data_IF_673946987435
#
_entry.id   IF_673946987435
#
_cell.length_a   1.000
_cell.length_b   1.000
_cell.length_c   1.000
_cell.angle_alpha   90.00
_cell.angle_beta   90.00
_cell.angle_gamma   90.00
#
_symmetry.space_group_name_H-M   'P 1'
#
loop_
_entity.id
_entity.type
_entity.pdbx_description
1 polymer ?
#
# COMPACT_ATOMS: atom_id res chain seq x y z
N UNK A 1 44.48 -76.86 -33.25
CA UNK A 1 44.92 -76.27 -31.42
C UNK A 1 44.40 -75.01 -31.93
N UNK A 2 43.21 -74.43 -31.82
CA UNK A 2 43.07 -72.86 -31.59
C UNK A 2 41.91 -71.74 -30.70
N UNK A 3 42.41 -71.25 -29.63
CA UNK A 3 42.23 -70.86 -28.79
C UNK A 3 41.26 -69.64 -28.63
N UNK A 4 40.12 -69.82 -28.76
CA UNK A 4 39.20 -68.58 -29.16
C UNK A 4 39.18 -67.82 -27.48
N UNK A 5 39.74 -66.40 -27.50
CA UNK A 5 39.47 -65.37 -26.05
C UNK A 5 38.15 -64.77 -26.71
N UNK A 6 37.25 -65.03 -25.48
CA UNK A 6 36.15 -64.11 -25.63
C UNK A 6 36.19 -63.39 -24.68
N UNK A 7 36.10 -61.79 -25.34
CA UNK A 7 36.22 -60.97 -25.04
C UNK A 7 34.57 -60.04 -24.14
N UNK A 8 34.71 -60.01 -23.17
CA UNK A 8 33.44 -59.54 -22.69
C UNK A 8 33.59 -57.93 -22.29
N UNK A 9 32.50 -57.25 -22.80
CA UNK A 9 32.56 -55.79 -23.28
C UNK A 9 31.36 -55.45 -22.12
N UNK A 10 31.81 -55.03 -20.63
CA UNK A 10 31.32 -54.45 -19.47
C UNK A 10 30.60 -52.83 -19.93
N UNK A 11 29.53 -52.90 -20.22
CA UNK A 11 28.57 -51.30 -21.16
C UNK A 11 28.66 -50.88 -19.48
N UNK A 12 28.91 -50.01 -18.98
CA UNK A 12 28.70 -49.02 -17.68
C UNK A 12 27.40 -48.01 -18.36
N UNK A 13 26.49 -48.62 -18.06
CA UNK A 13 25.23 -47.84 -18.37
C UNK A 13 25.39 -46.28 -17.32
N UNK A 14 25.87 -45.20 -17.87
CA UNK A 14 26.16 -44.37 -16.68
C UNK A 14 24.56 -43.33 -16.73
N UNK A 15 23.48 -43.49 -15.72
CA UNK A 15 22.20 -43.11 -15.40
C UNK A 15 22.20 -41.71 -15.56
N UNK A 16 22.59 -40.40 -15.79
CA UNK A 16 22.27 -39.37 -16.40
C UNK A 16 21.02 -38.99 -15.61
N UNK A 17 20.62 -39.27 -14.24
CA UNK A 17 19.72 -38.89 -13.66
C UNK A 17 19.35 -37.21 -14.09
N UNK A 18 18.66 -36.77 -15.05
CA UNK A 18 17.96 -35.45 -15.40
C UNK A 18 17.14 -34.97 -14.06
N UNK A 19 17.92 -34.09 -12.95
CA UNK A 19 16.60 -33.50 -12.22
C UNK A 19 16.08 -32.52 -12.75
N UNK A 20 14.65 -33.07 -13.23
CA UNK A 20 13.68 -32.30 -13.06
C UNK A 20 14.22 -30.97 -12.14
N UNK A 21 14.60 -29.69 -12.26
CA UNK A 21 14.08 -28.69 -11.97
C UNK A 21 12.63 -28.23 -11.66
N UNK A 22 12.58 -28.31 -10.51
CA UNK A 22 10.93 -28.44 -9.66
C UNK A 22 10.78 -26.46 -10.18
N UNK A 23 9.43 -26.64 -11.16
CA UNK A 23 9.11 -25.71 -11.48
C UNK A 23 8.51 -24.25 -10.52
N UNK A 24 9.80 -22.93 -10.85
CA UNK A 24 9.89 -22.33 -9.32
C UNK A 24 8.12 -21.99 -8.76
N UNK A 25 8.16 -21.55 -7.60
CA UNK A 25 6.71 -21.44 -7.21
C UNK A 25 6.11 -20.10 -7.29
N UNK A 26 5.14 -19.73 -7.55
CA UNK A 26 4.66 -18.49 -8.34
C UNK A 26 3.45 -18.15 -7.50
N UNK A 27 3.56 -16.70 -6.31
CA UNK A 27 2.72 -16.37 -5.76
C UNK A 27 2.03 -15.35 -6.55
N UNK A 28 1.03 -14.82 -6.19
CA UNK A 28 0.09 -14.52 -6.54
C UNK A 28 -0.31 -13.28 -5.79
N UNK A 29 -0.16 -12.07 -6.44
CA UNK A 29 -0.14 -10.56 -5.25
C UNK A 29 -1.49 -9.93 -5.73
N UNK A 30 -2.60 -9.73 -5.50
CA UNK A 30 -3.59 -8.85 -5.91
C UNK A 30 -3.49 -7.53 -4.51
N UNK A 31 -3.44 -5.80 -4.98
CA UNK A 31 -3.14 -5.15 -3.95
C UNK A 31 -3.57 -3.62 -4.99
N UNK A 32 -3.41 -2.82 -3.63
CA UNK A 32 -4.12 -1.70 -3.12
C UNK A 32 -2.56 -0.64 -4.42
N UNK A 33 -2.52 0.23 -5.29
CA UNK A 33 -1.58 1.02 -6.19
C UNK A 33 -0.39 1.58 -4.75
N UNK A 34 -0.46 2.32 -3.83
CA UNK A 34 0.21 2.57 -2.89
C UNK A 34 1.28 1.46 -2.54
N UNK A 35 0.75 -0.12 -1.75
CA UNK A 35 1.58 -0.56 -1.55
C UNK A 35 2.43 -1.51 -2.90
N UNK A 36 2.22 -1.22 -3.81
CA UNK A 36 2.87 -1.73 -4.61
C UNK A 36 3.80 -0.85 -4.97
N UNK A 37 3.64 0.16 -4.91
CA UNK A 37 4.80 0.93 -5.26
C UNK A 37 5.83 1.44 -3.64
N UNK A 38 4.95 1.14 -2.61
CA UNK A 38 5.74 1.46 -1.81
C UNK A 38 6.75 0.54 -1.25
N UNK A 39 6.59 -0.64 -1.14
CA UNK A 39 7.50 -1.66 -1.01
C UNK A 39 7.25 -2.93 -2.12
N UNK A 40 6.34 -3.50 -2.45
CA UNK A 40 6.19 -4.53 -2.93
C UNK A 40 6.25 -5.07 -3.78
N UNK A 41 7.39 -4.18 -4.70
CA UNK A 41 7.81 -4.62 -6.04
C UNK A 41 8.87 -5.16 -5.70
N UNK A 42 9.76 -4.25 -4.78
CA UNK A 42 11.15 -4.66 -4.90
C UNK A 42 10.93 -5.36 -3.54
N UNK A 43 10.46 -5.44 -3.00
CA UNK A 43 10.59 -7.14 -1.96
C UNK A 43 9.99 -8.02 -2.80
N UNK A 44 9.46 -8.17 -3.50
CA UNK A 44 9.19 -9.36 -4.53
C UNK A 44 10.29 -9.36 -5.22
N UNK A 45 10.83 -8.54 -5.77
CA UNK A 45 12.39 -9.02 -6.71
C UNK A 45 13.69 -9.03 -5.75
N UNK A 46 13.76 -8.87 -4.39
CA UNK A 46 14.47 -9.16 -3.14
C UNK A 46 14.21 -10.54 -3.18
N UNK A 47 13.15 -11.18 -2.89
CA UNK A 47 12.95 -12.52 -2.57
C UNK A 47 13.07 -13.34 -3.38
N UNK A 48 13.11 -13.03 -4.29
CA UNK A 48 12.74 -14.03 -6.03
C UNK A 48 14.31 -14.30 -5.74
N UNK A 49 15.12 -13.13 -6.27
CA UNK A 49 16.79 -13.27 -6.26
C UNK A 49 17.18 -14.42 -4.71
N UNK A 50 16.56 -14.06 -3.86
CA UNK A 50 16.99 -15.09 -2.26
C UNK A 50 16.79 -16.60 -2.56
N UNK A 51 15.08 -16.94 -3.17
CA UNK A 51 14.55 -17.99 -2.53
C UNK A 51 14.20 -18.76 -4.36
N UNK A 52 14.22 -17.98 -5.41
CA UNK A 52 13.64 -18.48 -6.64
C UNK A 52 12.38 -18.40 -6.89
N UNK A 53 11.34 -17.88 -5.53
CA UNK A 53 10.11 -17.48 -5.84
C UNK A 53 9.62 -16.46 -6.58
N UNK A 54 8.37 -16.90 -7.51
CA UNK A 54 8.22 -15.45 -8.19
C UNK A 54 6.79 -15.00 -7.56
N UNK A 55 6.74 -13.43 -8.08
CA UNK A 55 5.29 -12.89 -7.29
C UNK A 55 5.07 -12.41 -8.56
N UNK A 56 3.40 -12.61 -8.98
CA UNK A 56 3.22 -12.24 -9.75
C UNK A 56 1.80 -10.87 -9.25
N UNK A 57 2.44 -9.69 -9.35
CA UNK A 57 1.66 -8.60 -8.67
C UNK A 57 0.71 -7.73 -9.60
N UNK A 58 -0.34 -8.04 -8.83
CA UNK A 58 -1.37 -7.39 -9.95
C UNK A 58 -2.02 -6.24 -8.95
N UNK A 59 -2.37 -5.31 -9.77
CA UNK A 59 -3.09 -3.99 -8.76
C UNK A 59 -4.70 -4.21 -8.80
N UNK A 60 -5.71 -3.35 -8.10
CA UNK A 60 -6.77 -3.64 -7.88
C UNK A 60 -7.79 -2.87 -6.56
N UNK A 61 -6.83 -2.40 -5.72
CA UNK A 61 -6.89 -1.63 -4.73
C UNK A 61 -6.98 -2.35 -3.64
N UNK A 62 -7.34 -1.66 -2.53
CA UNK A 62 -6.91 -2.55 -0.85
C UNK A 62 -8.21 -3.30 -0.74
N UNK A 63 -9.52 -2.73 -0.95
CA UNK A 63 -10.65 -3.68 -0.91
C UNK A 63 -10.35 -5.42 -1.41
N UNK A 64 -10.20 -4.70 -3.13
CA UNK A 64 -9.91 -6.15 -3.89
C UNK A 64 -8.81 -6.81 -3.10
N UNK A 65 -7.87 -6.24 -2.80
CA UNK A 65 -6.98 -7.21 -2.26
C UNK A 65 -7.33 -8.00 -0.62
N UNK A 66 -7.91 -7.03 -0.16
CA UNK A 66 -8.67 -8.29 1.04
C UNK A 66 -9.33 -9.09 0.43
N UNK A 67 -9.82 -9.13 -0.17
CA UNK A 67 -11.39 -9.76 -0.20
C UNK A 67 -11.17 -10.87 -1.58
N UNK A 68 -9.84 -10.76 -2.05
CA UNK A 68 -9.71 -11.50 -2.75
C UNK A 68 -8.57 -12.73 -2.35
N UNK A 69 -7.82 -12.40 -1.14
CA UNK A 69 -7.15 -12.81 -0.59
C UNK A 69 -8.00 -13.60 0.76
N UNK A 70 -9.00 -13.26 0.88
CA UNK A 70 -10.17 -13.43 1.97
C UNK A 70 -10.66 -15.03 1.66
N UNK A 71 -10.89 -14.77 -0.10
CA UNK A 71 -11.57 -15.81 -0.85
C UNK A 71 -10.67 -16.58 -1.27
N UNK A 72 -9.42 -16.66 -1.47
CA UNK A 72 -8.50 -17.39 -2.13
C UNK A 72 -8.09 -17.28 -3.45
N UNK A 73 -8.62 -16.17 -3.88
CA UNK A 73 -8.60 -16.08 -4.94
C UNK A 73 -7.15 -15.14 -5.54
N UNK A 74 -6.46 -15.31 -4.25
CA UNK A 74 -4.70 -14.87 -4.30
C UNK A 74 -4.41 -15.38 -3.12
N UNK A 75 -3.49 -16.04 -3.06
CA UNK A 75 -2.57 -16.24 -2.42
C UNK A 75 -2.08 -14.95 -1.29
N UNK A 76 -1.64 -13.47 -1.66
CA UNK A 76 -1.82 -12.64 -0.53
C UNK A 76 -2.22 -11.51 -1.08
N UNK A 77 -2.47 -10.49 -0.30
CA UNK A 77 -2.89 -8.96 -0.63
C UNK A 77 -2.19 -7.96 -0.30
N UNK A 78 -2.59 -6.73 -1.01
CA UNK A 78 -1.91 -5.99 -0.35
C UNK A 78 -2.92 -4.50 0.10
N UNK A 79 -2.96 -4.30 1.51
CA UNK A 79 -4.02 -2.88 1.74
C UNK A 79 -3.30 -1.82 2.53
N UNK A 80 -4.27 -0.75 2.20
CA UNK A 80 -3.72 0.37 2.94
C UNK A 80 -4.91 1.12 3.46
N UNK A 81 -5.53 0.12 3.85
CA UNK A 81 -6.34 0.07 5.44
C UNK A 81 -6.56 -1.25 5.98
N UNK A 82 -6.84 -1.30 7.38
CA UNK A 82 -7.30 -2.65 7.65
C UNK A 82 -9.04 -3.12 7.26
N UNK A 83 -9.06 -4.24 7.41
CA UNK A 83 -10.57 -4.98 7.25
C UNK A 83 -11.27 -4.33 8.18
N UNK A 84 -12.54 -4.31 7.58
CA UNK A 84 -14.12 -4.05 8.01
C UNK A 84 -14.46 -5.16 8.60
N UNK A 85 -14.76 -5.01 9.99
CA UNK A 85 -15.03 -5.74 10.82
C UNK A 85 -16.44 -6.41 10.21
N UNK A 86 -17.53 -5.40 10.13
CA UNK A 86 -19.21 -5.98 9.89
C UNK A 86 -18.81 -6.45 8.32
N UNK A 87 -17.23 -6.64 7.14
CA UNK A 87 -17.62 -6.89 5.90
C UNK A 87 -17.06 -8.57 5.75
N UNK A 88 -18.14 -9.28 5.90
CA UNK A 88 -17.85 -10.74 6.03
C UNK A 88 -16.89 -11.41 4.65
N UNK A 89 -16.75 -10.34 3.41
CA UNK A 89 -15.79 -10.76 2.53
C UNK A 89 -14.28 -10.41 3.23
N UNK A 90 -14.45 -9.51 3.83
CA UNK A 90 -13.00 -9.55 4.86
C UNK A 90 -12.65 -10.51 5.87
N UNK A 91 -13.48 -11.69 6.11
CA UNK A 91 -13.56 -12.13 7.34
C UNK A 91 -12.35 -12.95 7.82
N UNK A 92 -11.92 -13.77 6.75
CA UNK A 92 -10.79 -14.39 6.37
C UNK A 92 -8.96 -14.06 6.44
N UNK A 93 -9.42 -12.92 5.89
CA UNK A 93 -7.90 -12.52 5.62
C UNK A 93 -7.65 -12.15 6.82
N UNK A 94 -6.02 -11.89 7.02
CA UNK A 94 -4.97 -11.95 8.14
C UNK A 94 -4.77 -10.52 7.49
N UNK A 95 -4.39 -9.85 8.30
CA UNK A 95 -3.68 -8.48 7.81
C UNK A 95 -2.17 -8.02 8.76
N UNK A 96 -1.56 -8.40 7.85
CA UNK A 96 0.06 -7.86 8.99
C UNK A 96 0.68 -6.76 8.31
N UNK A 97 1.03 -5.58 9.46
CA UNK A 97 1.65 -4.92 8.89
C UNK A 97 3.38 -4.71 8.96
N UNK A 98 3.54 -4.34 7.59
CA UNK A 98 4.66 -4.12 7.31
C UNK A 98 5.36 -2.84 7.05
N UNK A 99 4.97 -1.44 6.98
CA UNK A 99 5.45 -0.29 6.93
C UNK A 99 4.26 0.49 7.27
N UNK A 100 4.84 1.99 7.64
CA UNK A 100 4.09 2.77 7.88
C UNK A 100 4.42 4.27 6.83
N UNK A 101 2.90 4.58 6.27
CA UNK A 101 3.07 5.53 4.66
C UNK A 101 2.35 6.60 4.95
N UNK A 102 2.76 7.85 4.89
CA UNK A 102 2.01 9.09 4.88
C UNK A 102 0.62 9.09 3.86
N UNK A 103 -0.40 9.91 3.96
CA UNK A 103 -1.33 10.27 3.33
C UNK A 103 -0.59 11.85 2.75
N UNK A 104 -0.59 12.46 1.83
CA UNK A 104 -0.53 13.45 1.25
C UNK A 104 -1.17 14.27 0.56
N UNK A 105 -1.54 15.47 1.10
CA UNK A 105 -2.24 16.22 -0.03
C UNK A 105 -1.04 17.08 -0.95
N UNK A 106 -1.34 16.60 -2.61
CA UNK A 106 -0.79 16.97 -3.73
C UNK A 106 -1.28 17.82 -4.42
N UNK A 107 -0.82 18.89 -4.58
CA UNK A 107 -1.14 19.87 -5.83
C UNK A 107 0.18 19.98 -7.31
N UNK A 108 -0.44 20.39 -8.14
CA UNK A 108 0.46 20.82 -9.29
C UNK A 108 1.89 21.57 -9.00
N UNK A 109 3.00 20.89 -9.46
CA UNK A 109 4.18 21.52 -9.52
C UNK A 109 3.98 23.23 -8.83
N UNK A 110 3.76 23.88 -9.88
CA UNK A 110 3.94 25.24 -10.32
C UNK A 110 2.63 26.42 -8.93
N UNK A 111 1.42 25.57 -8.71
CA UNK A 111 0.62 25.84 -7.85
C UNK A 111 1.76 26.48 -6.03
N UNK A 112 1.18 27.86 -6.25
CA UNK A 112 2.19 28.64 -5.27
C UNK A 112 2.38 28.07 -4.18
N UNK A 113 0.94 27.34 -3.58
CA UNK A 113 0.74 27.09 -1.87
C UNK A 113 1.63 26.58 -1.94
N UNK A 114 2.32 26.38 -0.72
CA UNK A 114 3.63 25.29 0.30
C UNK A 114 2.95 24.49 1.52
N UNK A 115 1.92 24.81 2.29
CA UNK A 115 1.66 24.73 3.36
C UNK A 115 -0.18 24.36 3.61
N UNK A 116 -0.29 23.07 3.91
CA UNK A 116 -2.10 23.05 4.23
C UNK A 116 -2.07 22.78 6.01
N UNK A 117 -2.79 22.93 6.94
CA UNK A 117 -3.52 22.84 7.86
C UNK A 117 -4.68 21.72 7.75
N UNK A 118 -4.49 20.80 9.04
CA UNK A 118 -5.94 19.58 9.55
C UNK A 118 -6.85 20.54 9.01
N UNK A 119 -7.49 21.59 9.71
CA UNK A 119 -9.16 22.33 9.26
C UNK A 119 -8.68 22.56 7.66
N UNK A 120 -7.80 23.02 7.16
CA UNK A 120 -8.23 23.77 5.85
C UNK A 120 -8.49 22.19 5.04
N UNK A 121 -8.18 20.69 5.23
CA UNK A 121 -8.58 19.90 5.04
C UNK A 121 -9.70 19.56 5.05
N UNK A 122 -10.06 19.82 6.17
CA UNK A 122 -11.63 19.95 6.88
C UNK A 122 -12.65 20.53 5.66
N UNK A 123 -12.30 21.68 5.91
CA UNK A 123 -12.87 23.01 5.16
C UNK A 123 -13.05 22.40 3.57
N UNK A 124 -11.84 22.19 2.93
CA UNK A 124 -11.87 21.55 1.89
C UNK A 124 -12.99 20.31 1.03
N UNK A 125 -12.83 19.37 1.71
CA UNK A 125 -13.71 17.83 1.95
C UNK A 125 -14.94 18.41 2.26
N UNK A 126 -15.35 19.20 3.29
CA UNK A 126 -16.48 19.79 3.62
C UNK A 126 -17.69 20.77 2.57
N UNK A 127 -16.44 21.21 1.53
CA UNK A 127 -17.06 22.17 0.22
C UNK A 127 -16.65 23.77 0.92
N UNK A 128 -16.22 24.04 2.09
CA UNK A 128 -16.17 25.43 2.64
C UNK A 128 -15.27 26.36 2.41
N UNK A 129 -13.82 25.53 1.72
CA UNK A 129 -13.27 25.97 1.09
C UNK A 129 -12.92 25.37 -0.76
N UNK A 130 -13.45 26.68 -1.68
CA UNK A 130 -13.15 26.17 -2.74
C UNK A 130 -12.66 26.76 -3.63
N UNK A 131 -11.54 28.10 -3.04
CA UNK A 131 -10.92 28.79 -4.03
C UNK A 131 -9.52 29.12 -3.05
N UNK A 132 -8.33 28.54 -4.01
CA UNK A 132 -6.57 28.96 -3.89
C UNK A 132 -6.55 29.87 -2.85
N UNK A 133 -7.19 31.26 -3.13
CA UNK A 133 -7.16 32.31 -2.49
C UNK A 133 -7.33 31.81 -0.98
N UNK A 134 -7.84 31.08 -0.23
CA UNK A 134 -8.28 30.54 0.81
C UNK A 134 -7.34 30.14 1.52
N UNK A 135 -6.39 29.37 0.81
CA UNK A 135 -5.16 28.64 1.47
C UNK A 135 -4.01 29.72 0.85
N UNK A 136 -3.75 30.73 0.75
CA UNK A 136 -2.77 31.64 0.32
C UNK A 136 -1.98 31.44 -1.53
N UNK A 137 -3.12 30.89 -2.13
CA UNK A 137 -2.55 30.83 -3.21
C UNK A 137 -3.24 31.91 -4.14
N UNK A 138 -3.24 31.77 -5.50
CA UNK A 138 -4.00 32.38 -7.04
C UNK A 138 -5.39 32.71 -6.74
N UNK A 139 -6.48 33.56 -7.01
CA UNK A 139 -7.41 33.61 -7.31
C UNK A 139 -8.65 33.02 -8.29
N UNK A 140 -8.27 31.50 -7.52
CA UNK A 140 -8.80 30.41 -8.92
C UNK A 140 -9.82 29.56 -7.78
N UNK A 141 -10.84 28.68 -8.90
CA UNK A 141 -11.71 28.02 -8.42
C UNK A 141 -10.66 26.32 -7.91
N UNK A 142 -10.74 26.05 -6.95
CA UNK A 142 -10.54 24.66 -6.11
C UNK A 142 -10.67 23.11 -7.28
N UNK A 143 -10.27 22.69 -7.81
CA UNK A 143 -10.70 21.04 -8.03
C UNK A 143 -10.25 20.18 -7.18
N UNK A 144 -11.19 20.13 -6.80
CA UNK A 144 -11.12 18.94 -5.58
C UNK A 144 -11.39 17.77 -6.51
N UNK A 145 -10.11 16.52 -6.19
CA UNK A 145 -10.11 15.21 -6.51
C UNK A 145 -10.37 14.30 -5.31
N UNK A 146 -11.61 13.32 -5.11
CA UNK A 146 -11.60 12.75 -4.02
C UNK A 146 -11.72 11.05 -4.46
N UNK A 147 -11.84 10.44 -3.59
CA UNK A 147 -11.43 8.95 -3.55
C UNK A 147 -12.81 8.50 -3.84
N UNK A 148 -13.57 7.47 -5.05
CA UNK A 148 -14.97 7.42 -4.94
C UNK A 148 -15.23 6.23 -3.46
N UNK A 149 -16.44 6.17 -2.78
CA UNK A 149 -16.59 5.48 -1.69
C UNK A 149 -15.91 5.74 -0.43
N UNK A 150 -16.45 5.14 0.14
CA UNK A 150 -16.39 5.24 1.80
C UNK A 150 -15.38 4.14 2.35
N UNK A 151 -15.03 2.53 1.58
CA UNK A 151 -14.16 1.80 1.92
C UNK A 151 -13.14 1.73 1.20
N UNK A 152 -12.74 2.81 0.21
CA UNK A 152 -11.42 2.99 -0.62
C UNK A 152 -10.30 2.97 0.26
N UNK A 153 -9.15 2.79 0.08
CA UNK A 153 -7.96 2.74 1.69
C UNK A 153 -7.85 4.08 1.32
N UNK A 154 -7.38 4.95 0.17
CA UNK A 154 -6.94 6.40 1.21
C UNK A 154 -8.16 7.39 1.47
N UNK A 155 -9.22 6.52 1.07
CA UNK A 155 -10.77 7.62 1.11
C UNK A 155 -11.21 6.97 2.70
N UNK A 156 -11.27 5.97 3.17
CA UNK A 156 -10.91 5.68 4.62
C UNK A 156 -10.43 5.93 5.21
N UNK A 157 -8.90 5.95 5.29
CA UNK A 157 -7.62 6.64 5.87
C UNK A 157 -7.96 8.11 6.01
N UNK A 158 -8.18 8.40 5.34
CA UNK A 158 -8.92 9.78 5.19
C UNK A 158 -9.52 10.42 5.78
N UNK A 159 -11.20 9.54 6.01
CA UNK A 159 -11.80 9.93 7.06
C UNK A 159 -11.73 9.48 8.46
N UNK A 160 -10.67 8.28 8.77
CA UNK A 160 -10.79 8.85 9.62
C UNK A 160 -9.45 9.60 10.34
N UNK A 161 -8.22 9.73 10.33
CA UNK A 161 -7.23 10.69 10.47
C UNK A 161 -7.53 12.29 10.44
N UNK A 162 -8.69 12.60 9.61
CA UNK A 162 -9.07 13.85 9.49
C UNK A 162 -10.56 13.91 10.14
N UNK A 163 -11.30 13.61 10.26
CA UNK A 163 -13.11 13.73 10.86
C UNK A 163 -13.32 12.69 12.08
N UNK A 164 -12.43 11.86 12.03
CA UNK A 164 -12.53 10.88 13.21
C UNK A 164 -14.12 10.33 12.75
N UNK A 165 -14.51 10.31 11.66
CA UNK A 165 -15.74 9.52 11.03
C UNK A 165 -15.80 9.11 9.58
N UNK A 166 -15.94 7.14 9.91
CA UNK A 166 -16.29 6.41 8.48
C UNK A 166 -17.06 7.16 7.80
N UNK A 167 -18.45 7.70 8.30
CA UNK A 167 -19.02 7.95 7.13
C UNK A 167 -19.60 9.65 6.74
N UNK A 168 -18.00 10.25 7.05
CA UNK A 168 -18.03 11.31 6.36
C UNK A 168 -18.72 11.18 5.12
N UNK A 169 -18.91 12.34 4.63
CA UNK A 169 -19.47 12.88 2.90
C UNK A 169 -18.34 13.92 2.47
N UNK A 170 -17.88 13.24 1.49
CA UNK A 170 -17.20 14.54 1.11
C UNK A 170 -17.79 15.42 -0.31
N UNK A 171 -17.60 16.98 0.00
CA UNK A 171 -18.14 17.60 -1.27
C UNK A 171 -16.51 17.37 -2.21
N UNK A 172 -16.38 16.54 -3.25
CA UNK A 172 -15.49 16.90 -3.97
C UNK A 172 -15.75 17.53 -5.66
N UNK A 173 -15.09 17.98 -6.18
CA UNK A 173 -15.63 18.46 -8.12
C UNK A 173 -15.85 17.14 -8.49
N UNK A 174 -14.50 15.83 -8.39
CA UNK A 174 -14.33 15.00 -8.96
C UNK A 174 -14.16 13.82 -8.15
N UNK A 175 -14.78 12.59 -8.32
CA UNK A 175 -14.89 11.08 -7.93
C UNK A 175 -13.80 10.32 -8.33
N UNK A 176 -12.55 9.75 -7.98
CA UNK A 176 -12.03 8.77 -8.77
C UNK A 176 -11.55 7.29 -8.46
N UNK A 177 -11.76 6.66 -9.17
CA UNK A 177 -11.41 4.78 -8.37
C UNK A 177 -10.45 4.72 -7.96
N UNK A 178 -9.25 5.27 -8.34
CA UNK A 178 -7.97 4.77 -7.86
C UNK A 178 -7.17 6.63 -7.85
N UNK A 179 -5.80 5.90 -7.22
CA UNK A 179 -4.69 7.37 -6.78
C UNK A 179 -3.80 7.93 -7.86
N UNK A 180 -4.17 6.56 -9.07
CA UNK A 180 -2.87 6.75 -10.14
C UNK A 180 -3.56 7.78 -10.68
N UNK A 181 -5.58 7.76 -11.39
CA UNK A 181 -6.27 8.91 -11.65
C UNK A 181 -6.02 10.65 -11.45
N UNK A 182 -6.43 10.28 -9.94
CA UNK A 182 -6.21 11.46 -9.09
C UNK A 182 -4.93 12.08 -9.37
N UNK A 183 -3.79 11.18 -9.08
CA UNK A 183 -2.87 11.82 -9.31
C UNK A 183 -2.49 12.49 -10.93
N UNK A 184 -2.71 11.83 -11.29
CA UNK A 184 -2.63 12.46 -13.54
C UNK A 184 -3.24 13.80 -13.61
N UNK A 185 -4.70 13.89 -12.30
CA UNK A 185 -5.28 14.84 -13.04
C UNK A 185 -4.48 16.09 -12.66
N UNK A 186 -3.87 16.07 -11.41
CA UNK A 186 -3.00 17.06 -10.36
C UNK A 186 -1.97 17.21 -11.51
N UNK A 187 -0.89 16.37 -12.22
CA UNK A 187 -0.20 16.69 -12.81
C UNK A 187 -0.51 17.66 -13.88
N UNK A 188 -2.02 17.73 -13.96
CA UNK A 188 -2.32 18.08 -15.48
C UNK A 188 -2.71 19.38 -15.47
N UNK A 189 -3.58 19.75 -14.30
CA UNK A 189 -4.73 20.91 -13.92
C UNK A 189 -3.89 21.63 -12.61
N UNK A 190 -3.51 22.88 -12.61
CA UNK A 190 -2.24 23.72 -11.92
C UNK A 190 -4.03 23.71 -10.70
N UNK A 191 -4.84 24.06 -10.71
CA UNK A 191 -5.88 23.84 -9.98
C UNK A 191 -6.36 22.81 -9.27
N UNK A 192 -6.19 21.49 -9.57
CA UNK A 192 -6.51 20.08 -8.83
C UNK A 192 -5.21 20.46 -7.94
N UNK A 193 -6.58 19.73 -6.56
CA UNK A 193 -5.83 19.31 -5.00
C UNK A 193 -6.49 17.89 -5.17
N UNK A 194 -5.55 16.82 -4.26
CA UNK A 194 -6.05 15.74 -3.94
C UNK A 194 -5.04 15.09 -2.92
N UNK A 195 -6.04 13.62 -1.91
CA UNK A 195 -4.79 13.24 -1.12
C UNK A 195 -4.57 11.96 -1.93
N UNK A 196 -3.44 11.14 -1.61
CA UNK A 196 -2.73 9.99 -1.93
C UNK A 196 -1.49 9.53 -1.16
N UNK A 197 -1.13 8.56 -0.96
CA UNK A 197 0.01 8.28 -0.43
C UNK A 197 1.18 9.02 -0.63
N UNK A 198 1.88 9.18 -0.09
CA UNK A 198 3.75 9.53 0.05
C UNK A 198 4.33 8.70 -1.25
N UNK A 199 4.17 7.07 -0.97
CA UNK A 199 5.06 6.46 -1.80
C UNK A 199 4.40 6.44 -3.77
N UNK A 200 2.93 7.02 -3.66
CA UNK A 200 2.90 6.99 -5.03
C UNK A 200 3.45 8.81 -5.14
N UNK A 201 2.67 9.35 -4.53
CA UNK A 201 3.56 10.64 -4.80
C UNK A 201 4.50 10.89 -5.12
N UNK A 202 5.27 10.16 -4.57
CA UNK A 202 7.04 10.47 -4.78
C UNK A 202 7.36 9.80 -6.07
N UNK A 203 6.65 9.37 -6.95
CA UNK A 203 6.50 8.63 -8.41
C UNK A 203 5.64 9.61 -9.12
N UNK A 204 5.91 10.71 -9.02
CA UNK A 204 4.96 11.37 -10.11
C UNK A 204 5.58 13.12 -9.84
N UNK A 205 5.67 13.80 -11.02
CA UNK A 205 5.72 14.84 -10.80
C UNK A 205 4.67 15.85 -10.21
N UNK A 206 4.45 15.36 -8.76
CA UNK A 206 3.87 16.60 -7.84
C UNK A 206 4.37 17.71 -6.87
N UNK A 207 3.34 18.52 -6.26
CA UNK A 207 3.95 18.91 -4.86
C UNK A 207 3.39 18.04 -3.72
N UNK A 208 4.49 18.01 -2.79
CA UNK A 208 3.33 17.43 -1.61
C UNK A 208 3.63 18.70 -0.36
N UNK A 209 2.06 18.90 -0.37
CA UNK A 209 1.83 20.43 0.97
C UNK A 209 2.83 19.72 2.10
N UNK A 210 3.18 20.66 2.47
CA UNK A 210 3.53 20.40 3.77
C UNK A 210 1.99 20.74 5.03
N UNK A 211 2.00 19.93 5.99
CA UNK A 211 0.96 19.17 7.10
C UNK A 211 1.35 20.37 8.20
N UNK A 212 0.38 21.33 8.25
CA UNK A 212 0.57 22.36 9.85
C UNK A 212 2.34 22.61 9.76
N UNK A 213 3.24 23.07 8.72
CA UNK A 213 4.18 23.11 8.84
C UNK A 213 5.47 21.72 8.80
N UNK A 214 5.02 20.84 8.69
CA UNK A 214 5.78 19.72 8.45
C UNK A 214 5.52 19.04 7.63
N UNK A 215 7.15 18.67 6.81
CA UNK A 215 7.24 17.57 5.94
C UNK A 215 6.63 15.92 5.53
N UNK A 216 6.70 15.57 5.02
CA UNK A 216 5.77 13.92 4.89
C UNK A 216 7.33 13.29 4.63
N UNK A 217 8.48 13.58 5.61
CA UNK A 217 9.46 13.07 5.49
C UNK A 217 9.80 11.63 6.37
N UNK A 218 10.63 11.09 6.15
CA UNK A 218 10.90 9.57 6.53
C UNK A 218 10.62 9.61 8.41
N UNK A 219 11.85 10.73 8.96
CA UNK A 219 12.06 10.91 10.39
C UNK A 219 10.58 11.58 10.97
N UNK A 220 9.77 13.05 10.31
CA UNK A 220 8.54 12.84 10.71
C UNK A 220 7.41 12.05 10.40
N UNK A 221 7.71 10.90 9.54
CA UNK A 221 6.74 9.76 9.67
C UNK A 221 6.89 9.03 11.07
N UNK A 222 8.41 8.68 11.36
CA UNK A 222 8.59 7.74 11.82
C UNK A 222 8.63 8.59 13.88
N UNK A 223 8.45 9.59 13.55
CA UNK A 223 8.66 10.33 15.19
C UNK A 223 7.07 10.60 15.23
N UNK A 224 6.04 10.76 14.43
CA UNK A 224 4.75 10.71 14.31
C UNK A 224 4.66 12.44 14.26
N UNK A 225 5.19 12.88 14.14
CA UNK A 225 5.51 14.82 14.14
C UNK A 225 3.96 15.03 12.61
N UNK A 226 4.56 13.88 11.45
CA UNK A 226 3.43 14.45 10.37
C UNK A 226 2.31 13.26 10.75
N UNK A 227 1.20 14.16 10.94
CA UNK A 227 0.10 13.63 11.43
C UNK A 227 -0.53 12.63 10.83
N UNK A 228 -0.75 12.58 9.42
CA UNK A 228 -1.57 11.82 8.63
C UNK A 228 -0.79 10.59 8.15
N UNK A 229 -0.52 9.84 8.91
CA UNK A 229 0.23 8.30 8.30
C UNK A 229 -0.82 6.96 9.07
N UNK A 230 -0.64 6.22 8.26
CA UNK A 230 -0.68 4.65 8.19
C UNK A 230 -0.16 3.69 8.25
N UNK A 231 -0.64 2.61 8.99
CA UNK A 231 -0.01 1.12 8.14
C UNK A 231 -0.20 0.57 6.57
N UNK A 232 0.44 0.33 6.53
CA UNK A 232 0.58 -1.00 4.90
C UNK A 232 0.42 -1.89 5.29
N UNK A 233 -0.15 -2.55 4.73
CA UNK A 233 -0.29 -4.37 4.99
C UNK A 233 -0.37 -5.09 3.72
N UNK A 234 0.43 -6.54 4.42
CA UNK A 234 -0.13 -7.55 3.45
C UNK A 234 -1.00 -8.59 4.36
N UNK A 235 -1.43 -8.99 3.68
CA UNK A 235 -2.76 -9.95 3.82
C UNK A 235 -2.26 -11.45 3.15
N UNK A 236 -2.73 -12.29 3.89
CA UNK A 236 -2.75 -14.24 3.93
C UNK A 236 -4.49 -14.29 4.51
N UNK A 237 -4.16 -15.27 3.92
CA UNK A 237 -5.44 -16.36 4.06
C UNK A 237 -4.95 -17.64 5.21
N UNK A 238 -4.97 -18.20 6.15
CA UNK A 238 -4.59 -19.64 6.70
C UNK A 238 -5.55 -20.95 5.81
N UNK A 239 -6.47 -20.92 5.49
CA UNK A 239 -7.17 -22.00 4.50
C UNK A 239 -6.73 -21.75 2.91
N UNK A 240 -5.13 -20.81 2.60
CA UNK A 240 -4.55 -20.79 1.45
C UNK A 240 -3.62 -21.87 0.94
N UNK A 241 -4.06 -22.58 -0.19
CA UNK A 241 -3.15 -23.75 -0.46
C UNK A 241 -1.30 -22.90 -0.57
N UNK A 242 -1.09 -22.19 -0.59
CA UNK A 242 0.26 -21.52 -0.23
C UNK A 242 0.85 -20.60 0.82
N UNK A 243 -0.05 -20.65 1.88
CA UNK A 243 -0.09 -20.19 3.12
C UNK A 243 1.31 -20.16 4.08
N UNK A 244 1.85 -21.29 3.29
CA UNK A 244 3.47 -21.44 4.40
C UNK A 244 4.15 -20.67 3.51
N UNK A 245 4.41 -20.45 2.17
CA UNK A 245 5.17 -20.04 1.70
C UNK A 245 4.46 -18.34 1.84
N UNK A 246 3.70 -17.76 1.91
CA UNK A 246 3.13 -16.25 1.56
C UNK A 246 3.97 -16.17 3.54
N UNK A 247 4.11 -16.94 4.23
CA UNK A 247 3.98 -16.66 6.11
C UNK A 247 5.72 -16.09 6.03
N UNK A 248 6.49 -17.33 4.79
CA UNK A 248 8.21 -16.93 4.46
C UNK A 248 7.97 -15.28 3.99
N UNK A 249 7.65 -15.44 2.66
CA UNK A 249 7.60 -14.05 2.75
C UNK A 249 7.60 -12.78 3.26
N UNK A 250 6.12 -13.10 4.47
CA UNK A 250 6.28 -11.95 5.13
C UNK A 250 7.09 -11.83 6.67
N UNK A 251 7.93 -13.01 6.57
CA UNK A 251 8.63 -12.51 7.58
C UNK A 251 10.11 -12.30 6.92
N UNK A 252 10.66 -12.83 5.51
CA UNK A 252 11.33 -11.77 4.47
C UNK A 252 11.43 -10.32 4.27
N UNK A 253 10.24 -9.93 4.64
CA UNK A 253 9.54 -8.11 4.43
C UNK A 253 9.86 -7.39 6.03
N UNK A 254 10.15 -8.29 7.29
CA UNK A 254 10.20 -7.99 8.14
C UNK A 254 11.60 -8.29 8.88
N UNK A 255 12.40 -9.06 7.60
CA UNK A 255 14.23 -9.24 7.82
C UNK A 255 14.88 -7.89 7.82
N UNK A 256 15.78 -8.04 8.55
CA UNK A 256 16.67 -6.93 8.08
C UNK A 256 16.83 -6.73 6.78
N UNK A 257 16.90 -7.26 5.79
CA UNK A 257 16.82 -7.15 4.36
C UNK A 257 15.83 -6.50 3.80
N UNK A 258 14.55 -7.05 3.91
CA UNK A 258 13.11 -6.90 3.65
C UNK A 258 13.06 -5.33 4.41
N UNK A 259 13.15 -5.05 5.85
CA UNK A 259 13.66 -3.40 6.01
C UNK A 259 14.08 -2.24 5.22
N UNK A 260 15.66 -2.84 4.98
CA UNK A 260 16.33 -1.76 4.32
C UNK A 260 15.28 -1.86 2.45
N UNK A 261 15.13 -2.71 2.68
CA UNK A 261 14.03 -2.35 1.16
C UNK A 261 13.75 -1.75 1.42
N UNK A 262 12.30 -1.58 2.36
CA UNK A 262 11.09 -0.71 2.70
C UNK A 262 11.93 0.98 2.86
N UNK A 263 12.67 0.77 3.68
CA UNK A 263 13.62 2.23 3.79
C UNK A 263 14.04 2.95 2.59
N UNK A 264 14.74 1.88 2.06
CA UNK A 264 15.26 2.65 0.43
C UNK A 264 14.32 3.23 -0.41
N UNK A 265 12.88 2.55 -0.05
CA UNK A 265 11.67 2.98 -0.99
C UNK A 265 11.01 4.02 0.14
N UNK A 266 11.47 4.84 0.96
CA UNK A 266 11.20 5.93 1.55
C UNK A 266 9.89 5.85 2.63
N UNK A 267 9.99 4.54 2.41
CA UNK A 267 8.52 3.95 3.70
C UNK A 267 9.01 3.94 4.98
N UNK A 268 8.24 4.16 5.65
CA UNK A 268 9.15 3.60 7.25
C UNK A 268 8.88 1.87 7.86
N UNK A 269 9.35 0.79 7.70
CA UNK A 269 9.47 -0.36 8.32
C UNK A 269 8.82 0.10 9.82
N UNK A 270 7.58 -1.12 9.57
CA UNK A 270 6.38 -1.10 10.83
C UNK A 270 6.99 -1.24 12.22
N UNK A 271 8.11 -1.86 12.21
CA UNK A 271 8.46 -2.45 13.64
C UNK A 271 9.63 -1.21 13.81
N UNK A 272 10.40 -0.24 12.97
CA UNK A 272 10.92 0.67 13.56
C UNK A 272 10.26 2.15 13.97
N UNK A 273 8.78 1.82 14.42
CA UNK A 273 7.94 3.23 14.68
C UNK A 273 6.75 2.66 15.58
N UNK A 274 6.81 1.21 16.07
CA UNK A 274 5.80 1.10 16.88
C UNK A 274 5.10 1.65 17.87
N UNK A 275 5.95 3.17 18.16
CA UNK A 275 4.97 4.07 19.44
C UNK A 275 3.72 4.69 18.35
N UNK A 276 3.80 4.43 17.20
CA UNK A 276 2.69 4.88 16.46
C UNK A 276 1.40 4.36 16.32
N UNK A 277 1.65 3.03 17.11
CA UNK A 277 0.28 1.23 17.33
C UNK A 277 -0.40 2.28 17.85
N UNK A 278 -0.09 3.07 19.24
CA UNK A 278 -1.31 3.26 20.19
C UNK A 278 -1.94 4.62 19.74
N UNK A 279 -1.36 5.18 18.72
CA UNK A 279 -1.98 6.74 18.42
C UNK A 279 -3.09 5.91 17.12
N UNK A 280 -2.49 4.97 16.33
CA UNK A 280 -3.54 4.49 15.47
C UNK A 280 -4.76 3.78 16.14
N UNK A 281 -4.42 3.04 17.48
CA UNK A 281 -5.47 2.23 17.66
C UNK A 281 -6.62 3.40 18.47
N UNK A 282 -6.14 4.34 19.07
CA UNK A 282 -7.05 5.30 19.67
C UNK A 282 -7.75 6.23 18.34
N UNK A 283 -7.46 6.52 17.20
CA UNK A 283 -7.77 6.95 15.65
C UNK A 283 -8.77 5.70 15.64
N UNK A 284 -8.28 4.54 15.28
CA UNK A 284 -9.79 3.59 14.88
C UNK A 284 -10.47 3.51 15.92
N UNK A 285 -10.59 3.86 17.24
CA UNK A 285 -11.90 3.75 18.12
C UNK A 285 -12.87 5.08 18.18
N UNK A 286 -11.90 6.48 17.78
CA UNK A 286 -12.77 7.17 17.72
C UNK A 286 -13.76 7.44 16.48
N UNK A 287 -12.83 6.86 15.26
CA UNK A 287 -13.59 6.75 13.94
C UNK A 287 -14.56 5.43 13.66
N UNK A 288 -14.63 4.33 14.82
CA UNK A 288 -15.75 3.31 14.66
C UNK A 288 -16.49 3.87 15.70
N UNK A 289 -16.46 5.01 16.45
CA UNK A 289 -17.89 5.31 16.90
C UNK A 289 -18.65 5.86 16.34
N UNK A 290 -18.30 7.06 15.24
CA UNK A 290 -18.99 7.72 14.80
C UNK A 290 -19.20 6.95 12.92
N UNK A 291 -18.89 5.51 12.94
CA UNK A 291 -18.53 4.98 11.32
C UNK A 291 -19.64 3.98 11.36
N UNK A 292 -19.83 3.95 9.62
CA UNK A 292 -20.68 2.91 9.19
C UNK A 292 -20.44 1.41 9.49
N UNK A 293 -19.35 1.25 10.56
CA UNK A 293 -19.29 -0.12 10.96
C UNK A 293 -18.80 -0.29 12.64
N UNK A 294 -19.62 -0.37 13.26
CA UNK A 294 -19.42 -0.15 15.05
C UNK A 294 -18.88 -1.72 15.07
N UNK A 295 -17.54 -2.29 15.15
CA UNK A 295 -17.52 -3.20 15.79
C UNK A 295 -18.30 -4.07 16.69
#
# INVERSE_FOLDING_TARGET
MKSLISLFTIGLLLNMGQALAAEPVTLKWVGCGISKKAFMKELAAGYQKKTGVIIDIQGGGATRGIRATSSNNSDMGGSCRYKIGSAPEESRAILEPVAWDALVVIAHPDNPVQNITFDQIRGLYLGKITNWKQLGGNDAPIRLMARKGKISGVGRALRKLVFANYNQEFKATEFVKSSGPLEKAVVKDINAIGVTGISSARKRKVKNLRLDGKEPSYENIRKGEYGLYRPLYLAMNRSGKQFAEVQKFIKYAHSREGRDIIRNNGTVPYLEALKLVLTQVKQEERASERGLYRN
#
